data_IF_189417674610
#
_entry.id   IF_189417674610
#
_cell.length_a   1.000
_cell.length_b   1.000
_cell.length_c   1.000
_cell.angle_alpha   90.00
_cell.angle_beta   90.00
_cell.angle_gamma   90.00
#
_symmetry.space_group_name_H-M   'P 1'
#
loop_
_entity.id
_entity.type
_entity.pdbx_description
1 polymer ?
#
# COMPACT_ATOMS: atom_id res chain seq x y z
N UNK A 1 23.55 -11.55 0.15
CA UNK A 1 21.97 -11.70 0.20
C UNK A 1 21.35 -10.97 0.91
N UNK A 2 20.48 -10.32 0.13
CA UNK A 2 19.87 -8.86 0.88
C UNK A 2 19.08 -9.50 1.84
N UNK A 3 18.84 -8.87 3.04
CA UNK A 3 18.37 -9.22 4.37
C UNK A 3 16.43 -9.06 4.33
N UNK A 4 15.88 -10.37 4.01
CA UNK A 4 14.39 -10.43 3.91
C UNK A 4 13.51 -8.44 4.40
N UNK A 5 14.47 -8.15 4.95
CA UNK A 5 13.55 -6.98 5.68
C UNK A 5 13.34 -5.65 4.63
N UNK A 6 14.46 -5.66 3.72
CA UNK A 6 15.07 -4.53 2.28
C UNK A 6 13.95 -4.67 1.15
N UNK A 7 13.44 -6.00 1.20
CA UNK A 7 11.86 -6.40 0.19
C UNK A 7 11.24 -5.81 0.67
N UNK A 8 10.81 -6.17 1.76
CA UNK A 8 9.40 -5.44 2.83
C UNK A 8 9.69 -3.84 2.77
N UNK A 9 9.99 -3.39 3.11
CA UNK A 9 10.65 -2.01 3.05
C UNK A 9 9.95 -1.54 1.06
N UNK A 10 10.72 -1.95 0.54
CA UNK A 10 10.77 -1.51 -1.41
C UNK A 10 9.29 -1.89 -1.63
N UNK A 11 8.39 -3.15 -0.88
CA UNK A 11 7.05 -3.56 -1.40
C UNK A 11 5.72 -2.52 -0.52
N UNK A 12 6.37 -2.29 0.60
CA UNK A 12 5.22 -0.94 1.15
C UNK A 12 5.65 0.28 0.81
N UNK A 13 6.58 1.00 0.73
CA UNK A 13 7.11 2.04 -0.16
C UNK A 13 6.13 2.15 -1.67
N UNK A 14 6.30 0.84 -2.42
CA UNK A 14 5.39 1.07 -4.03
C UNK A 14 4.06 1.17 -2.93
N UNK A 15 3.43 0.51 -2.01
CA UNK A 15 2.35 0.16 -2.23
C UNK A 15 1.75 1.93 -1.73
N UNK A 16 2.63 2.52 -0.52
CA UNK A 16 2.65 4.00 -0.27
C UNK A 16 2.55 5.09 -1.45
N UNK A 17 2.93 4.69 -2.50
CA UNK A 17 3.31 5.90 -3.77
C UNK A 17 2.44 5.64 -4.78
N UNK A 18 1.52 4.39 -4.59
CA UNK A 18 0.84 3.82 -5.38
C UNK A 18 -0.75 4.60 -4.55
N UNK A 19 -0.92 4.41 -3.11
CA UNK A 19 -2.34 5.06 -2.52
C UNK A 19 -1.78 6.44 -3.09
N UNK A 20 -1.06 7.02 -2.26
CA UNK A 20 -0.68 8.69 -2.78
C UNK A 20 -1.18 9.05 -3.84
N UNK A 21 -0.58 8.47 -5.29
CA UNK A 21 -0.96 8.77 -6.25
C UNK A 21 -2.12 8.73 -6.83
N UNK A 22 -3.00 7.42 -6.41
CA UNK A 22 -4.88 7.70 -6.31
C UNK A 22 -5.57 8.46 -6.09
N UNK A 23 -5.30 8.85 -4.42
CA UNK A 23 -5.50 10.27 -3.71
C UNK A 23 -5.32 11.45 -4.45
N UNK A 24 -3.92 11.20 -5.66
CA UNK A 24 -3.70 12.81 -6.24
C UNK A 24 -4.45 13.10 -7.06
N UNK A 25 -5.11 11.66 -7.57
CA UNK A 25 -5.81 11.34 -9.10
C UNK A 25 -7.21 11.92 -8.78
N UNK A 26 -7.61 12.05 -7.28
CA UNK A 26 -8.69 11.85 -7.16
C UNK A 26 -9.73 10.82 -7.43
N UNK A 27 -9.22 9.64 -7.04
CA UNK A 27 -10.15 8.55 -7.00
C UNK A 27 -10.13 8.37 -5.70
N UNK A 28 -9.68 8.79 -4.44
CA UNK A 28 -9.73 8.54 -3.07
C UNK A 28 -9.72 10.09 -2.65
N UNK A 29 -11.57 10.77 -2.67
CA UNK A 29 -12.11 11.64 -2.03
C UNK A 29 -12.18 12.23 -0.83
N UNK A 30 -12.04 12.63 0.34
CA UNK A 30 -12.18 12.89 1.45
C UNK A 30 -13.75 12.63 2.25
N UNK A 31 -13.58 11.89 2.52
CA UNK A 31 -15.18 10.78 3.50
C UNK A 31 -15.47 9.97 2.13
N UNK A 32 -14.58 9.21 0.96
CA UNK A 32 -14.28 8.37 0.58
C UNK A 32 -14.37 6.84 1.34
N UNK A 33 -15.06 5.68 1.65
CA UNK A 33 -14.13 4.81 2.42
C UNK A 33 -12.80 4.17 1.42
N UNK A 34 -12.10 3.71 2.48
CA UNK A 34 -11.03 3.07 2.29
C UNK A 34 -11.33 1.56 1.58
N UNK A 35 -11.22 0.73 0.86
CA UNK A 35 -10.72 -0.84 0.99
C UNK A 35 -9.95 -1.44 1.70
N UNK A 36 -10.27 -2.24 2.22
CA UNK A 36 -9.76 -2.99 3.51
C UNK A 36 -8.24 -3.31 3.81
N UNK A 37 -7.05 -3.25 4.37
CA UNK A 37 -6.05 -4.07 3.98
C UNK A 37 -5.69 -5.27 3.42
N UNK A 38 -6.74 -6.13 3.15
CA UNK A 38 -6.82 -7.42 2.61
C UNK A 38 -7.51 -6.94 1.01
N UNK A 39 -8.30 -5.93 0.95
CA UNK A 39 -8.27 -5.92 -0.49
C UNK A 39 -7.26 -4.94 -1.29
N UNK A 40 -6.54 -3.91 -0.55
CA UNK A 40 -5.42 -3.30 -1.13
C UNK A 40 -4.58 -4.03 -1.78
N UNK A 41 -4.02 -5.24 -0.63
CA UNK A 41 -3.15 -6.51 -0.76
C UNK A 41 -3.26 -6.93 -1.78
N UNK A 42 -4.74 -7.45 -2.21
CA UNK A 42 -5.11 -8.35 -3.26
C UNK A 42 -4.66 -7.28 -4.49
N UNK A 43 -5.14 -6.15 -4.61
CA UNK A 43 -4.85 -5.45 -5.59
C UNK A 43 -3.54 -4.99 -6.16
N UNK A 44 -2.44 -4.68 -5.17
CA UNK A 44 -1.13 -4.50 -4.99
C UNK A 44 -0.21 -5.50 -5.15
N UNK A 45 -0.83 -7.03 -5.15
CA UNK A 45 -0.16 -8.47 -5.23
C UNK A 45 0.71 -8.39 -4.22
N UNK A 46 0.42 -8.07 -2.96
CA UNK A 46 1.82 -8.19 -1.85
C UNK A 46 0.36 -8.69 -0.27
N UNK A 47 1.20 -9.28 0.54
CA UNK A 47 0.97 -9.41 1.91
C UNK A 47 0.28 -8.15 2.76
N UNK A 48 -0.80 -8.85 3.36
CA UNK A 48 -1.32 -7.77 4.37
C UNK A 48 -0.45 -6.76 5.17
N UNK A 49 0.53 -7.64 5.96
CA UNK A 49 1.33 -6.46 6.88
C UNK A 49 2.17 -5.69 5.58
N UNK A 50 2.48 -5.85 4.46
CA UNK A 50 3.05 -4.59 3.56
C UNK A 50 2.52 -3.78 3.70
N UNK A 51 1.45 -3.89 3.58
CA UNK A 51 0.23 -2.71 2.78
C UNK A 51 0.06 -2.32 4.77
N UNK A 52 -0.09 -2.82 5.46
CA UNK A 52 -0.02 -2.37 6.87
C UNK A 52 0.80 -1.30 7.11
N UNK A 53 2.38 -1.54 6.77
CA UNK A 53 3.54 -0.92 6.80
C UNK A 53 3.33 0.12 6.08
N UNK A 54 2.72 0.53 4.86
CA UNK A 54 2.53 1.59 4.15
C UNK A 54 1.75 2.79 4.29
N UNK A 55 0.62 2.20 5.38
CA UNK A 55 -0.45 2.96 6.10
C UNK A 55 -0.18 3.70 7.78
N UNK A 56 1.08 2.95 8.10
CA UNK A 56 1.65 3.54 9.26
C UNK A 56 2.40 4.59 9.27
#
# INVERSE_FOLDING_TARGET
MGAPNDERIKLSKRVYDGLRRQIDEGEWREGTRMPTETELAASFGVSRPVVREALV
#
